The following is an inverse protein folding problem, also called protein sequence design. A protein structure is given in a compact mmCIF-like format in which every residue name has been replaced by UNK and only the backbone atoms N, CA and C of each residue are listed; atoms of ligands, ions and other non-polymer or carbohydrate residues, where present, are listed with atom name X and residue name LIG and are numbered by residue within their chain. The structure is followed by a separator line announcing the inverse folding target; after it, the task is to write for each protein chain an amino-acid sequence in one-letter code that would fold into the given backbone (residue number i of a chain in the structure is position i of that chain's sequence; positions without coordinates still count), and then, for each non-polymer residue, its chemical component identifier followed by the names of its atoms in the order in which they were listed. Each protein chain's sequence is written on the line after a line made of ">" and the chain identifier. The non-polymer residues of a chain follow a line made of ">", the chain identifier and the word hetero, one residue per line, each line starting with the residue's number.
data_IF_396411870875
#
_entry.id   IF_396411870875
#
_cell.length_a   1.000
_cell.length_b   1.000
_cell.length_c   1.000
_cell.angle_alpha   90.00
_cell.angle_beta   90.00
_cell.angle_gamma   90.00
#
_symmetry.space_group_name_H-M   'P 1'
#
loop_
_entity.id
_entity.type
_entity.pdbx_description
1 polymer ?
#
# COMPACT_ATOMS: atom_id res chain seq x y z
N UNK A 1 63.61 11.68 2.76
CA UNK A 1 62.34 12.76 2.69
C UNK A 1 61.81 11.97 1.56
N UNK A 2 60.56 11.16 1.80
CA UNK A 2 60.20 10.25 0.85
C UNK A 2 58.27 10.02 1.50
N UNK A 3 58.12 10.96 2.50
CA UNK A 3 56.35 10.68 2.90
C UNK A 3 54.94 11.38 3.13
N UNK A 4 55.51 12.70 2.32
CA UNK A 4 54.29 14.03 3.03
C UNK A 4 53.63 13.54 1.44
N UNK A 5 53.62 12.85 0.42
CA UNK A 5 52.94 12.75 -0.75
C UNK A 5 51.73 11.78 -0.70
N UNK A 6 52.24 10.70 0.17
CA UNK A 6 51.00 9.47 0.67
C UNK A 6 50.14 9.90 1.89
N UNK A 7 50.65 11.04 2.70
CA UNK A 7 49.50 11.36 3.60
C UNK A 7 48.40 12.42 3.23
N UNK A 8 48.67 13.35 1.70
CA UNK A 8 47.91 14.06 2.00
C UNK A 8 46.61 13.72 0.73
N UNK A 9 47.24 12.45 -0.18
CA UNK A 9 46.25 11.68 -1.14
C UNK A 9 45.23 10.67 0.26
N UNK A 10 45.62 10.00 0.96
CA UNK A 10 44.81 9.21 1.64
C UNK A 10 43.67 10.18 2.70
N UNK A 11 43.93 11.25 2.99
CA UNK A 11 43.05 12.66 3.66
C UNK A 11 42.28 12.64 2.29
N UNK A 12 42.46 12.98 0.85
CA UNK A 12 41.07 12.95 0.13
C UNK A 12 40.50 12.10 -0.44
N UNK A 13 40.98 10.80 -0.21
CA UNK A 13 40.14 9.49 -0.81
C UNK A 13 39.57 9.19 0.77
N UNK A 14 39.61 9.51 2.09
CA UNK A 14 38.82 9.25 3.28
C UNK A 14 37.46 10.72 3.01
N UNK A 15 38.01 11.80 2.11
CA UNK A 15 36.96 12.72 2.16
C UNK A 15 36.26 12.38 1.29
N UNK A 16 36.52 12.47 0.00
CA UNK A 16 35.53 11.45 -1.37
C UNK A 16 34.57 10.46 -0.55
N UNK A 17 35.20 9.44 0.32
CA UNK A 17 34.46 8.24 0.51
C UNK A 17 33.13 8.85 1.79
N UNK A 18 33.54 9.91 2.48
CA UNK A 18 32.64 10.79 3.12
C UNK A 18 31.27 11.39 2.53
N UNK A 19 31.73 12.44 1.42
CA UNK A 19 30.85 12.73 0.48
C UNK A 19 29.50 11.62 -0.20
N UNK A 20 29.93 10.59 -0.05
CA UNK A 20 29.35 9.07 -1.04
C UNK A 20 28.04 9.07 0.17
N UNK A 21 28.72 9.00 1.24
CA UNK A 21 27.85 8.47 2.43
C UNK A 21 26.38 8.86 3.10
N UNK A 22 27.04 10.42 2.49
CA UNK A 22 25.82 12.12 2.84
C UNK A 22 24.72 11.76 1.80
N UNK A 23 25.02 11.34 0.50
CA UNK A 23 23.56 11.30 -0.45
C UNK A 23 22.96 9.80 -0.18
N UNK A 24 23.16 8.76 0.31
CA UNK A 24 22.95 7.77 0.40
C UNK A 24 21.36 8.02 1.44
N UNK A 25 21.38 8.21 2.70
CA UNK A 25 20.93 8.57 3.76
C UNK A 25 19.66 9.27 3.15
N UNK A 26 19.57 10.74 2.45
CA UNK A 26 18.74 11.74 1.64
C UNK A 26 17.97 10.88 0.90
N UNK A 27 18.24 9.78 -0.10
CA UNK A 27 17.44 9.39 -0.86
C UNK A 27 16.81 8.38 -0.08
N UNK A 28 17.15 7.84 0.94
CA UNK A 28 16.47 6.55 1.66
C UNK A 28 15.38 7.56 2.44
N UNK A 29 15.72 8.59 3.10
CA UNK A 29 14.84 9.24 4.24
C UNK A 29 13.38 9.88 2.93
N UNK A 30 13.82 10.33 1.83
CA UNK A 30 13.00 10.82 1.06
C UNK A 30 11.61 9.44 0.46
N UNK A 31 12.66 8.10 0.12
CA UNK A 31 12.10 6.82 -0.23
C UNK A 31 10.66 6.16 0.69
N UNK A 32 11.53 6.77 2.18
CA UNK A 32 11.16 6.37 3.28
C UNK A 32 9.43 6.94 3.89
N UNK A 33 9.36 7.78 3.58
CA UNK A 33 8.18 9.24 3.65
C UNK A 33 7.43 8.58 2.28
N UNK A 34 7.61 8.63 1.10
CA UNK A 34 6.79 7.95 0.01
C UNK A 34 5.86 6.80 0.14
N UNK A 35 6.91 6.10 0.60
CA UNK A 35 6.44 4.69 1.17
C UNK A 35 5.24 4.79 2.20
N UNK A 36 5.64 5.18 3.50
CA UNK A 36 4.36 5.61 4.48
C UNK A 36 3.33 6.15 3.69
N UNK A 37 3.53 6.97 3.07
CA UNK A 37 2.18 7.89 2.64
C UNK A 37 1.10 6.75 1.71
N UNK A 38 2.12 6.33 0.86
CA UNK A 38 1.19 5.12 0.00
C UNK A 38 0.74 4.33 1.11
N UNK A 39 1.00 3.40 1.98
CA UNK A 39 0.95 2.31 2.49
C UNK A 39 -0.35 3.15 3.41
N UNK A 40 -0.27 4.09 4.02
CA UNK A 40 -1.40 4.83 4.86
C UNK A 40 -2.57 5.36 3.63
N UNK A 41 -2.41 5.49 3.01
CA UNK A 41 -3.74 5.78 1.72
C UNK A 41 -4.33 4.60 1.51
N UNK A 42 -3.44 3.77 1.40
CA UNK A 42 -4.49 2.19 0.92
C UNK A 42 -4.78 1.44 1.72
N UNK A 43 -4.73 1.79 3.17
CA UNK A 43 -5.04 1.45 4.65
C UNK A 43 -6.56 1.91 4.47
N UNK A 44 -7.18 1.63 5.21
CA UNK A 44 -8.72 2.11 5.68
C UNK A 44 -9.18 2.29 7.39
N UNK A 45 -9.36 3.17 7.30
CA UNK A 45 -9.32 3.53 9.30
C UNK A 45 -10.72 2.76 9.70
N UNK A 46 -10.26 1.48 10.28
CA UNK A 46 -11.67 0.86 10.63
C UNK A 46 -12.97 1.45 11.54
N UNK A 47 -12.46 2.52 12.51
CA UNK A 47 -13.25 3.03 13.12
C UNK A 47 -13.89 4.56 12.98
N UNK A 48 -13.13 4.85 11.68
CA UNK A 48 -13.57 6.44 11.16
C UNK A 48 -14.31 6.22 10.18
N UNK A 49 -15.29 6.82 9.34
CA UNK A 49 -16.34 7.57 8.81
C UNK A 49 -15.72 7.53 7.47
N UNK A 50 -15.08 6.29 6.55
CA UNK A 50 -15.08 6.33 4.93
C UNK A 50 -13.18 7.00 4.82
N UNK A 51 -12.32 6.92 5.79
CA UNK A 51 -11.17 7.77 5.94
C UNK A 51 -9.81 6.62 5.92
N UNK A 52 -9.04 6.77 5.36
CA UNK A 52 -7.97 6.06 5.14
C UNK A 52 -6.84 6.61 6.68
N UNK A 53 -5.80 5.76 6.40
CA UNK A 53 -5.08 5.93 7.83
C UNK A 53 -4.49 7.30 7.48
N UNK A 54 -4.14 7.82 6.71
CA UNK A 54 -3.05 9.08 6.11
C UNK A 54 -3.84 9.90 7.01
N UNK A 55 -4.78 10.30 6.21
CA UNK A 55 -6.05 11.11 6.20
C UNK A 55 -6.33 11.09 8.21
N UNK A 56 -6.76 10.29 8.96
CA UNK A 56 -7.40 10.17 10.31
C UNK A 56 -6.78 10.41 11.06
N UNK A 57 -6.97 11.07 12.25
CA UNK A 57 -6.40 11.03 13.38
C UNK A 57 -6.70 10.66 14.66
N UNK A 58 -7.64 9.22 14.17
CA UNK A 58 -7.80 8.47 15.51
C UNK A 58 -6.70 8.08 16.08
N UNK A 59 -7.15 7.10 17.45
CA UNK A 59 -5.98 6.54 18.13
C UNK A 59 -5.48 5.55 17.52
N UNK A 60 -6.46 4.53 17.26
CA UNK A 60 -6.66 3.33 15.93
C UNK A 60 -5.63 4.40 15.01
N UNK A 61 -5.31 4.93 14.04
CA UNK A 61 -4.83 5.63 12.70
C UNK A 61 -3.64 5.89 13.60
N UNK A 62 -3.24 6.57 14.76
CA UNK A 62 -1.95 6.99 15.27
C UNK A 62 -1.03 5.61 15.24
N UNK A 63 -1.68 4.27 16.14
CA UNK A 63 -1.02 3.40 16.62
C UNK A 63 -0.95 2.68 14.99
N UNK A 64 -1.58 2.05 14.42
CA UNK A 64 -1.22 1.80 12.79
C UNK A 64 0.20 2.83 11.73
N UNK A 65 0.33 4.15 11.96
CA UNK A 65 1.18 5.13 11.46
C UNK A 65 2.53 4.96 12.35
N UNK A 66 2.05 4.18 13.81
CA UNK A 66 3.57 4.16 14.60
C UNK A 66 4.37 2.91 14.14
N UNK A 67 3.18 1.70 13.84
CA UNK A 67 3.55 0.56 13.55
C UNK A 67 4.38 0.54 11.96
N UNK A 68 3.53 1.15 11.24
CA UNK A 68 4.05 1.24 9.91
C UNK A 68 5.64 2.45 9.59
N UNK A 69 5.44 3.16 10.45
CA UNK A 69 7.00 4.11 10.49
C UNK A 69 7.56 3.02 11.52
N UNK A 70 7.68 2.12 12.23
CA UNK A 70 8.34 1.56 12.25
C UNK A 70 8.97 0.18 11.82
N UNK A 71 8.14 -0.78 10.53
CA UNK A 71 8.41 -1.57 10.13
C UNK A 71 9.41 -1.23 9.06
N UNK A 72 9.00 0.02 8.50
CA UNK A 72 9.79 0.75 7.53
C UNK A 72 11.19 0.92 7.75
N UNK A 73 11.43 1.62 9.33
CA UNK A 73 12.80 2.12 10.02
C UNK A 73 13.55 0.72 10.14
N UNK A 74 12.92 -0.87 10.21
CA UNK A 74 13.07 -1.99 10.26
C UNK A 74 13.42 -2.55 9.06
N UNK A 75 13.61 -1.73 7.88
CA UNK A 75 13.61 -2.21 6.51
C UNK A 75 12.44 -3.06 5.73
N UNK A 76 11.54 -3.19 6.42
CA UNK A 76 10.62 -4.53 5.95
C UNK A 76 10.36 -3.46 4.53
N UNK A 77 9.91 -4.26 2.88
CA UNK A 77 9.10 -3.84 2.13
C UNK A 77 7.88 -3.50 2.17
N UNK A 78 7.07 -2.64 1.33
CA UNK A 78 5.64 -1.78 1.62
C UNK A 78 4.83 -2.92 1.69
N UNK A 79 5.10 -3.85 0.83
CA UNK A 79 4.22 -5.67 0.23
C UNK A 79 3.93 -6.19 1.55
N UNK A 80 5.01 -6.42 2.34
CA UNK A 80 5.20 -7.12 3.59
C UNK A 80 4.24 -6.34 4.49
N UNK A 81 4.57 -5.02 4.78
CA UNK A 81 4.03 -4.45 5.96
C UNK A 81 2.46 -4.39 5.39
N UNK A 82 1.94 -3.98 4.42
CA UNK A 82 0.22 -4.52 3.63
C UNK A 82 -0.17 -5.97 4.87
N UNK A 83 0.61 -6.93 3.94
CA UNK A 83 0.15 -8.17 4.36
C UNK A 83 0.16 -8.56 5.69
N UNK A 84 1.08 -7.76 6.37
CA UNK A 84 1.39 -8.18 8.26
C UNK A 84 0.09 -7.35 8.73
N UNK A 85 -0.53 -6.60 8.14
CA UNK A 85 -1.69 -5.73 8.85
C UNK A 85 -2.56 -6.45 8.26
N UNK A 86 -2.98 -6.74 6.83
CA UNK A 86 -4.26 -7.26 6.57
C UNK A 86 -4.54 -8.88 6.94
N UNK A 87 -3.06 -10.05 7.41
CA UNK A 87 -3.21 -10.94 8.21
C UNK A 87 -4.06 -10.44 9.69
N UNK A 88 -3.97 -9.55 9.90
CA UNK A 88 -4.62 -9.20 11.23
C UNK A 88 -5.82 -8.53 11.22
N UNK A 89 -6.22 -7.48 10.37
CA UNK A 89 -7.39 -7.21 10.08
C UNK A 89 -8.96 -7.53 9.11
N UNK A 90 -7.93 -8.33 8.00
CA UNK A 90 -8.40 -8.70 7.23
C UNK A 90 -8.92 -7.74 6.09
N UNK A 91 -10.18 -8.07 5.22
CA UNK A 91 -9.96 -7.20 3.96
C UNK A 91 -10.13 -6.02 4.59
N UNK A 92 -11.30 -5.88 5.61
CA UNK A 92 -11.95 -4.43 5.49
C UNK A 92 -11.09 -3.41 5.93
N UNK A 93 -9.80 -3.19 6.62
CA UNK A 93 -8.28 -2.73 6.70
C UNK A 93 -8.28 -2.61 4.81
N UNK A 94 -8.28 -2.84 3.59
CA UNK A 94 -7.83 -1.93 2.69
C UNK A 94 -9.25 -1.61 2.11
N UNK A 95 -8.41 -0.51 1.49
CA UNK A 95 -9.59 0.54 1.00
C UNK A 95 -9.85 0.00 -0.43
N UNK A 96 -9.43 -0.91 -1.24
CA UNK A 96 -9.93 -1.67 -2.08
C UNK A 96 -9.81 -3.57 -1.97
N UNK A 97 -10.52 -4.12 -1.30
CA UNK A 97 -10.74 -5.49 -1.01
C UNK A 97 -10.43 -6.48 -2.47
N UNK A 98 -9.43 -7.01 -2.43
CA UNK A 98 -8.93 -8.13 -3.42
C UNK A 98 -10.48 -8.34 -3.85
N UNK A 99 -10.99 -8.86 -5.42
CA UNK A 99 -11.71 -9.07 -6.00
C UNK A 99 -11.98 -10.73 -5.67
N UNK A 100 -12.65 -10.97 -4.92
CA UNK A 100 -13.08 -12.83 -4.37
C UNK A 100 -13.85 -13.17 -5.53
N UNK A 101 -13.74 -14.84 -5.98
CA UNK A 101 -14.74 -15.40 -6.56
C UNK A 101 -16.18 -15.15 -6.24
N UNK A 102 -16.44 -15.50 -4.95
CA UNK A 102 -17.44 -15.25 -4.14
C UNK A 102 -18.28 -14.25 -4.19
N UNK A 103 -17.91 -13.03 -4.85
CA UNK A 103 -18.37 -11.82 -5.15
C UNK A 103 -18.93 -11.46 -6.92
N UNK A 104 -18.10 -12.54 -7.53
CA UNK A 104 -18.48 -12.78 -8.93
C UNK A 104 -20.20 -13.31 -8.70
N UNK A 105 -20.40 -14.40 -8.12
CA UNK A 105 -22.00 -14.97 -8.03
C UNK A 105 -22.91 -13.22 -7.89
N UNK A 106 -22.51 -12.66 -6.52
CA UNK A 106 -23.05 -11.48 -6.75
C UNK A 106 -23.61 -10.83 -7.56
N UNK A 107 -22.49 -10.71 -8.56
CA UNK A 107 -22.71 -9.55 -9.38
C UNK A 107 -23.19 -10.33 -10.92
N UNK A 108 -23.16 -11.49 -11.04
CA UNK A 108 -23.90 -12.07 -11.75
C UNK A 108 -25.29 -12.50 -11.83
N UNK A 109 -25.87 -12.27 -10.47
CA UNK A 109 -26.78 -12.53 -10.06
C UNK A 109 -27.93 -11.25 -10.89
N UNK A 110 -27.98 -10.46 -11.47
CA UNK A 110 -28.77 -9.55 -11.17
C UNK A 110 -28.75 -8.95 -13.30
N UNK A 111 -27.95 -9.87 -14.01
CA UNK A 111 -27.80 -9.90 -15.44
C UNK A 111 -28.60 -11.24 -15.43
N UNK A 112 -28.02 -12.45 -14.60
CA UNK A 112 -29.22 -13.63 -15.36
C UNK A 112 -31.00 -13.24 -14.71
N UNK A 113 -31.01 -12.61 -13.71
CA UNK A 113 -32.69 -11.97 -13.44
C UNK A 113 -33.09 -11.33 -14.46
N UNK A 114 -31.93 -10.39 -15.23
CA UNK A 114 -32.44 -9.65 -16.14
C UNK A 114 -32.48 -10.72 -18.10
N UNK A 115 -31.85 -11.33 -18.09
CA UNK A 115 -31.54 -12.21 -18.99
C UNK A 115 -33.36 -13.10 -18.70
N UNK A 116 -33.30 -14.12 -17.58
CA UNK A 116 -34.55 -14.67 -17.28
C UNK A 116 -35.93 -13.95 -17.79
N UNK A 117 -35.77 -12.50 -16.92
CA UNK A 117 -36.98 -11.70 -17.24
C UNK A 117 -37.97 -11.39 -19.23
N UNK A 118 -36.60 -11.06 -19.87
CA UNK A 118 -36.42 -10.76 -21.50
C UNK A 118 -36.34 -12.27 -22.11
N UNK A 119 -36.28 -13.56 -21.86
CA UNK A 119 -36.52 -14.21 -22.42
C UNK A 119 -37.58 -14.91 -22.43
N UNK A 120 -38.18 -14.70 -20.72
CA UNK A 120 -39.96 -14.79 -20.66
C UNK A 120 -40.42 -14.14 -21.20
N UNK A 121 -40.41 -12.72 -21.49
CA UNK A 121 -41.20 -11.74 -22.48
C UNK A 121 -41.77 -12.00 -23.55
N UNK A 122 -39.93 -12.68 -24.05
CA UNK A 122 -40.15 -12.65 -25.35
C UNK A 122 -40.95 -14.02 -26.04
N UNK A 123 -40.56 -15.07 -25.22
CA UNK A 123 -41.38 -17.02 -25.25
C UNK A 123 -42.57 -16.49 -25.25
N UNK A 124 -43.51 -15.27 -24.29
CA UNK A 124 -44.81 -15.17 -24.44
C UNK A 124 -44.98 -14.47 -25.12
N UNK A 125 -44.58 -13.42 -25.98
CA UNK A 125 -44.79 -12.86 -27.21
C UNK A 125 -44.81 -13.63 -28.68
N UNK A 126 -44.09 -14.45 -28.53
CA UNK A 126 -44.10 -15.84 -29.83
C UNK A 126 -45.33 -16.53 -29.43
N UNK A 127 -45.92 -16.96 -28.36
CA UNK A 127 -46.86 -17.70 -28.06
C UNK A 127 -48.03 -17.01 -28.52
N UNK A 128 -48.72 -16.29 -28.17
CA UNK A 128 -49.52 -15.32 -28.08
C UNK A 128 -49.84 -14.83 -29.49
N UNK A 129 -48.99 -15.33 -30.69
CA UNK A 129 -49.12 -14.46 -32.13
C UNK A 129 -49.00 -15.22 -32.83
#
# INVERSE_FOLDING_TARGET
>A
MINKGYRTSKLVLIYLMSITFINANDLYKENLSVDFIEISKELKCLVCDGQNIFESNSNFSKDIKMYIKKELNDGKKKEEIILDIHSKYGDSILMKPPVQLNTYLLWFLPSLMLLSGILYLIRKRTINN
#
